data_IF_366035235056
#
_entry.id   IF_366035235056
#
_cell.length_a   1.000
_cell.length_b   1.000
_cell.length_c   1.000
_cell.angle_alpha   90.00
_cell.angle_beta   90.00
_cell.angle_gamma   90.00
#
_symmetry.space_group_name_H-M   'P 1'
#
loop_
_entity.id
_entity.type
_entity.pdbx_description
1 polymer ?
#
# COMPACT_ATOMS: atom_id res chain seq x y z
N UNK A 1 -21.00 -7.41 -8.87
CA UNK A 1 -21.37 -6.72 -7.94
C UNK A 1 -20.28 -6.50 -6.51
N UNK A 2 -19.32 -6.29 -6.24
CA UNK A 2 -18.17 -6.40 -4.93
C UNK A 2 -19.45 -6.15 -4.01
N UNK A 3 -18.80 -7.36 -2.95
CA UNK A 3 -19.28 -7.66 -1.30
C UNK A 3 -19.57 -6.13 -0.51
N UNK A 4 -20.69 -6.07 0.00
CA UNK A 4 -20.84 -5.07 0.58
C UNK A 4 -19.82 -4.37 1.64
N UNK A 5 -19.37 -6.03 1.97
CA UNK A 5 -18.09 -5.53 3.29
C UNK A 5 -17.38 -4.49 1.94
N UNK A 6 -16.68 -4.52 0.86
CA UNK A 6 -15.72 -4.22 0.34
C UNK A 6 -16.33 -2.59 -0.24
N UNK A 7 -17.71 -2.54 -0.78
CA UNK A 7 -18.29 -1.06 -0.97
C UNK A 7 -18.34 -0.23 0.12
N UNK A 8 -18.33 -0.53 1.48
CA UNK A 8 -18.09 0.38 2.67
C UNK A 8 -16.71 0.62 2.97
N UNK A 9 -15.88 -0.16 2.57
CA UNK A 9 -14.41 -0.07 2.51
C UNK A 9 -13.99 0.95 1.47
N UNK A 10 -14.21 1.06 0.04
CA UNK A 10 -14.24 1.78 -1.02
C UNK A 10 -14.72 3.12 -0.62
N UNK A 11 -15.87 3.09 0.41
CA UNK A 11 -16.34 4.72 0.75
C UNK A 11 -15.71 5.14 1.79
N UNK A 12 -15.03 4.30 2.26
CA UNK A 12 -14.22 4.85 3.47
C UNK A 12 -12.82 4.91 3.08
N UNK A 13 -12.37 4.83 1.72
CA UNK A 13 -11.42 5.53 1.27
C UNK A 13 -11.50 6.50 0.99
N UNK A 14 -12.50 6.50 0.17
CA UNK A 14 -13.05 7.91 -0.54
C UNK A 14 -13.29 9.01 0.16
N UNK A 15 -13.86 8.97 1.84
CA UNK A 15 -14.07 9.59 2.65
C UNK A 15 -12.86 10.08 3.22
N UNK A 16 -11.87 9.26 3.29
CA UNK A 16 -10.81 9.44 4.31
C UNK A 16 -9.68 10.49 3.17
N UNK A 17 -9.83 10.10 1.74
CA UNK A 17 -8.93 10.86 0.70
C UNK A 17 -9.36 12.23 0.69
N UNK A 18 -10.63 12.40 0.38
CA UNK A 18 -11.67 14.04 0.47
C UNK A 18 -11.52 14.24 2.09
N UNK A 19 -12.33 14.22 2.82
CA UNK A 19 -12.94 14.91 3.91
C UNK A 19 -11.54 14.39 5.29
N UNK A 20 -10.79 13.15 5.20
CA UNK A 20 -9.78 13.22 5.94
C UNK A 20 -10.40 12.38 6.98
N UNK A 21 -9.72 11.75 8.45
CA UNK A 21 -10.26 11.18 9.45
C UNK A 21 -11.24 12.15 10.24
N UNK A 22 -11.59 13.29 10.30
CA UNK A 22 -12.49 13.40 11.29
C UNK A 22 -14.09 13.87 10.37
N UNK A 23 -13.94 13.85 8.95
CA UNK A 23 -15.05 13.20 7.99
C UNK A 23 -15.23 11.92 7.84
N UNK A 24 -14.69 11.15 7.92
CA UNK A 24 -15.23 9.30 7.90
C UNK A 24 -16.12 8.91 8.96
N UNK A 25 -17.09 9.27 9.12
CA UNK A 25 -18.51 8.60 10.15
C UNK A 25 -18.94 7.68 9.45
N UNK A 26 -19.66 6.80 10.44
CA UNK A 26 -20.32 5.71 10.51
C UNK A 26 -21.68 6.24 9.26
N UNK A 27 -22.05 7.19 9.46
CA UNK A 27 -23.16 8.27 8.44
C UNK A 27 -22.69 8.69 7.08
N UNK A 28 -21.65 9.31 7.15
CA UNK A 28 -20.92 9.77 5.82
C UNK A 28 -20.60 8.73 5.06
N UNK A 29 -19.73 7.03 5.25
CA UNK A 29 -19.42 6.04 4.94
C UNK A 29 -20.80 5.68 4.58
N UNK A 30 -21.42 4.83 5.30
CA UNK A 30 -23.06 4.29 4.73
C UNK A 30 -23.89 5.26 3.97
N UNK A 31 -23.64 6.53 3.75
CA UNK A 31 -24.16 7.74 2.56
C UNK A 31 -23.49 7.07 1.11
N UNK A 32 -22.29 7.38 1.33
CA UNK A 32 -21.07 6.98 0.44
C UNK A 32 -21.31 5.90 -0.08
N UNK A 33 -21.13 4.80 0.32
CA UNK A 33 -21.88 3.38 0.09
C UNK A 33 -23.07 2.93 -0.60
N UNK A 34 -23.96 3.79 -0.55
CA UNK A 34 -25.21 3.40 -0.79
C UNK A 34 -25.99 2.23 -0.22
N UNK A 35 -25.42 2.03 1.33
CA UNK A 35 -26.25 1.30 2.07
C UNK A 35 -26.71 2.09 3.22
N UNK A 36 -27.98 1.46 3.98
CA UNK A 36 -28.64 2.09 5.39
C UNK A 36 -27.60 1.56 6.59
N UNK A 37 -27.55 3.03 7.82
CA UNK A 37 -26.73 2.59 8.85
C UNK A 37 -26.71 1.25 9.25
N UNK A 38 -27.97 0.42 9.15
CA UNK A 38 -28.58 -0.38 9.73
C UNK A 38 -27.17 -1.66 9.11
N UNK A 39 -27.59 -1.51 7.59
CA UNK A 39 -26.62 -2.38 6.91
C UNK A 39 -25.32 -2.13 7.09
N UNK A 40 -24.48 -1.20 7.55
CA UNK A 40 -23.37 -1.11 7.75
C UNK A 40 -23.40 -1.40 8.65
N UNK A 41 -23.74 -1.37 10.09
CA UNK A 41 -23.61 -1.72 11.14
C UNK A 41 -23.70 -3.08 11.62
N UNK A 42 -24.04 -3.67 10.70
CA UNK A 42 -23.82 -5.32 10.73
C UNK A 42 -22.61 -5.78 9.89
N UNK A 43 -21.56 -4.64 9.03
CA UNK A 43 -20.84 -5.50 9.06
C UNK A 43 -19.46 -4.73 9.96
N UNK A 44 -19.74 -3.42 10.23
CA UNK A 44 -18.51 -3.00 10.68
C UNK A 44 -19.28 -1.78 12.36
N UNK A 45 -19.20 -2.31 13.29
CA UNK A 45 -20.37 -2.05 14.45
C UNK A 45 -19.81 -0.26 15.19
N UNK A 46 -18.29 -0.22 14.96
CA UNK A 46 -17.68 0.97 15.14
C UNK A 46 -17.05 1.57 13.88
N UNK A 47 -16.76 3.30 14.38
CA UNK A 47 -15.49 3.71 13.31
C UNK A 47 -13.99 3.00 13.53
N UNK A 48 -13.85 2.63 14.67
CA UNK A 48 -12.20 1.72 14.86
C UNK A 48 -12.98 0.47 13.59
N UNK A 49 -14.00 0.02 13.71
CA UNK A 49 -13.94 -1.52 13.53
C UNK A 49 -13.55 -1.53 11.73
N UNK A 50 -14.20 0.01 11.12
CA UNK A 50 -14.05 0.67 10.12
C UNK A 50 -13.04 0.73 9.54
N UNK A 51 -12.17 1.21 10.38
CA UNK A 51 -10.73 1.70 10.28
C UNK A 51 -9.94 0.05 10.67
N UNK A 52 -10.29 -0.83 11.44
CA UNK A 52 -9.28 -2.00 11.20
C UNK A 52 -9.72 -2.81 9.96
N UNK A 53 -11.01 -2.73 9.63
CA UNK A 53 -11.34 -3.20 8.11
C UNK A 53 -10.52 -2.61 6.73
N UNK A 54 -10.16 -1.47 7.39
CA UNK A 54 -9.41 -1.08 6.09
C UNK A 54 -8.12 -1.53 5.90
N UNK A 55 -7.71 -1.34 7.31
CA UNK A 55 -5.81 -1.70 7.58
C UNK A 55 -5.67 -3.32 7.67
N UNK A 56 -6.92 -4.21 7.77
CA UNK A 56 -7.34 -5.50 7.13
C UNK A 56 -6.71 -5.48 5.58
N UNK A 57 -7.20 -4.32 4.86
CA UNK A 57 -7.09 -4.63 3.46
C UNK A 57 -5.74 -4.71 3.14
N UNK A 58 -4.98 -3.59 3.61
CA UNK A 58 -3.44 -2.98 3.74
C UNK A 58 -2.54 -4.31 3.60
N UNK A 59 -2.74 -4.89 5.07
CA UNK A 59 -2.04 -6.25 5.07
C UNK A 59 -2.27 -7.28 3.95
N UNK A 60 -3.63 -7.38 3.74
CA UNK A 60 -3.84 -8.37 2.74
C UNK A 60 -3.17 -7.76 1.18
N UNK A 61 -3.13 -6.83 1.05
CA UNK A 61 -2.13 -6.23 0.14
C UNK A 61 -0.97 -6.46 0.02
N UNK A 62 -0.49 -6.06 0.93
CA UNK A 62 0.97 -6.41 1.56
C UNK A 62 1.61 -7.94 0.98
N UNK A 63 0.62 -9.08 1.66
CA UNK A 63 0.75 -10.05 1.67
C UNK A 63 0.45 -10.77 0.31
N UNK A 64 -0.43 -10.30 -0.49
CA UNK A 64 -0.39 -10.50 -1.75
C UNK A 64 0.95 -10.14 -2.80
N UNK A 65 1.70 -9.39 -2.09
CA UNK A 65 2.50 -8.77 -3.15
C UNK A 65 3.70 -9.82 -2.62
N UNK A 66 3.82 -10.00 -1.24
CA UNK A 66 5.07 -10.75 -1.27
C UNK A 66 4.96 -12.31 -2.19
N UNK A 67 3.42 -12.95 -2.42
CA UNK A 67 3.40 -14.16 -2.74
C UNK A 67 3.34 -13.93 -4.32
N UNK A 68 3.31 -12.70 -4.69
CA UNK A 68 3.79 -12.80 -6.32
C UNK A 68 5.25 -12.32 -6.57
N UNK A 69 5.90 -11.93 -5.74
CA UNK A 69 7.14 -11.69 -5.75
C UNK A 69 8.12 -13.30 -6.39
N UNK A 70 8.75 -12.56 -7.58
CA UNK A 70 9.68 -13.85 -8.27
C UNK A 70 10.53 -14.36 -7.16
N UNK A 71 10.89 -15.62 -7.46
CA UNK A 71 11.74 -16.38 -6.33
C UNK A 71 13.09 -15.66 -6.34
N UNK A 72 13.86 -15.61 -7.84
CA UNK A 72 14.92 -15.24 -8.14
C UNK A 72 15.50 -13.98 -7.95
N UNK A 73 16.32 -13.19 -7.18
CA UNK A 73 16.82 -12.18 -7.12
C UNK A 73 16.89 -11.10 -8.02
N UNK A 74 16.61 -11.60 -9.63
CA UNK A 74 17.01 -10.63 -10.44
C UNK A 74 15.33 -10.19 -10.94
N UNK A 75 14.27 -10.79 -11.06
CA UNK A 75 12.96 -11.23 -11.16
C UNK A 75 12.27 -10.49 -9.79
N UNK A 76 13.05 -10.47 -8.60
CA UNK A 76 12.40 -9.69 -7.73
C UNK A 76 12.59 -8.47 -8.28
N UNK A 77 13.95 -8.17 -7.89
CA UNK A 77 14.27 -6.44 -8.06
C UNK A 77 13.82 -6.33 -9.33
N UNK A 78 13.40 -6.74 -10.13
CA UNK A 78 13.10 -5.93 -11.61
C UNK A 78 11.48 -5.74 -11.20
N UNK A 79 10.84 -6.44 -10.98
CA UNK A 79 9.09 -6.79 -10.45
C UNK A 79 9.26 -5.74 -9.42
N UNK A 80 9.84 -5.31 -8.22
CA UNK A 80 9.55 -4.48 -7.27
C UNK A 80 10.27 -3.22 -7.91
N UNK A 81 11.33 -2.83 -8.82
CA UNK A 81 11.17 -1.51 -8.88
C UNK A 81 10.34 -0.99 -10.00
N UNK A 82 9.85 -2.13 -11.20
CA UNK A 82 8.91 -1.88 -12.49
C UNK A 82 7.72 -1.30 -11.44
N UNK A 83 7.52 -2.40 -10.77
CA UNK A 83 6.07 -2.12 -9.58
C UNK A 83 5.60 -0.89 -9.12
N UNK A 84 7.18 -0.35 -8.65
CA UNK A 84 6.96 0.80 -8.00
C UNK A 84 7.20 2.41 -8.94
N UNK A 85 6.93 2.46 -10.36
CA UNK A 85 6.78 3.30 -10.94
C UNK A 85 5.24 3.73 -11.36
N UNK A 86 4.10 3.47 -9.95
CA UNK A 86 3.20 3.88 -10.46
C UNK A 86 2.16 4.26 -9.04
N UNK A 87 1.37 5.05 -9.19
CA UNK A 87 0.42 5.12 -7.84
C UNK A 87 -0.74 5.50 -7.95
N UNK A 88 -1.61 4.64 -9.02
CA UNK A 88 -3.00 4.77 -9.08
C UNK A 88 -3.80 3.57 -9.27
N UNK A 89 -2.71 2.39 -8.41
CA UNK A 89 -3.50 0.97 -8.58
C UNK A 89 -4.46 1.03 -6.90
N UNK A 90 -5.30 0.38 -7.03
CA UNK A 90 -6.27 -0.36 -5.94
C UNK A 90 -5.30 -0.29 -4.43
N UNK A 91 -4.03 -1.00 -4.61
CA UNK A 91 -3.52 -1.33 -3.36
C UNK A 91 -2.96 0.17 -2.59
N UNK A 92 -2.46 0.91 -4.39
CA UNK A 92 -1.53 2.51 -3.37
C UNK A 92 -3.13 3.42 -2.71
N UNK A 93 -4.21 3.05 -3.71
CA UNK A 93 -5.23 3.76 -2.99
C UNK A 93 -5.82 3.76 -1.78
N UNK A 94 -5.44 1.92 -1.00
CA UNK A 94 -5.58 1.54 -0.03
C UNK A 94 -4.72 1.79 0.83
N UNK A 95 -3.44 2.49 0.94
CA UNK A 95 -2.31 3.02 1.60
C UNK A 95 -2.18 4.23 1.44
N UNK A 96 -3.03 5.26 0.39
CA UNK A 96 -2.92 6.59 0.77
C UNK A 96 -4.15 7.18 1.74
N UNK A 97 -5.37 5.88 1.83
CA UNK A 97 -6.27 6.11 2.55
C UNK A 97 -6.16 5.92 4.24
N UNK A 98 -5.05 4.75 4.48
CA UNK A 98 -4.07 4.44 5.48
C UNK A 98 -3.46 5.41 6.01
N UNK A 99 -2.62 6.07 5.10
CA UNK A 99 -1.77 7.48 5.30
C UNK A 99 -2.64 8.21 6.31
N UNK A 100 -4.10 8.88 6.05
CA UNK A 100 -4.75 9.51 6.72
C UNK A 100 -4.91 9.46 7.80
N UNK A 101 -4.77 8.10 8.60
CA UNK A 101 -4.57 7.94 9.92
C UNK A 101 -4.18 7.90 11.11
N UNK A 102 -2.67 7.99 10.51
CA UNK A 102 -1.61 8.53 11.35
C UNK A 102 -1.91 9.66 11.73
N UNK A 103 -1.13 9.71 13.25
CA UNK A 103 -1.25 10.26 14.23
C UNK A 103 -3.27 10.81 14.71
N UNK A 104 -3.69 10.44 14.47
CA UNK A 104 -5.31 10.20 14.36
C UNK A 104 -5.88 8.66 15.01
N UNK A 105 -5.47 7.81 14.25
CA UNK A 105 -5.68 6.19 14.79
C UNK A 105 -4.44 5.58 15.32
N UNK A 106 -3.80 5.77 16.49
CA UNK A 106 -3.13 5.26 17.08
C UNK A 106 -2.48 3.62 16.26
N UNK A 107 -3.31 2.53 16.22
CA UNK A 107 -2.92 1.01 15.22
C UNK A 107 -2.44 1.67 13.90
N UNK A 108 -3.14 2.32 13.23
CA UNK A 108 -2.48 2.90 12.05
C UNK A 108 -0.66 2.73 11.80
N UNK A 109 -0.36 3.27 12.72
CA UNK A 109 1.37 3.36 12.73
C UNK A 109 2.15 2.69 12.19
N UNK A 110 1.71 1.75 13.47
CA UNK A 110 2.17 0.17 13.36
C UNK A 110 1.69 -0.43 11.82
N UNK A 111 0.75 -0.61 11.92
CA UNK A 111 0.34 -1.44 10.59
C UNK A 111 0.82 -1.08 9.29
N UNK A 112 1.15 0.21 9.33
CA UNK A 112 1.64 0.83 7.84
C UNK A 112 2.92 0.51 8.39
N UNK A 113 3.98 0.49 9.53
CA UNK A 113 5.03 -0.25 9.17
C UNK A 113 5.55 -1.44 9.17
N UNK A 114 4.46 -2.94 9.46
CA UNK A 114 4.26 -3.97 9.12
C UNK A 114 3.87 -3.64 7.53
N UNK A 115 3.20 -2.81 6.80
CA UNK A 115 2.50 -2.83 5.41
C UNK A 115 4.21 -2.81 4.39
N UNK A 116 5.17 -1.89 4.44
CA UNK A 116 6.23 -1.39 3.95
C UNK A 116 7.40 -2.25 4.51
N UNK A 117 7.47 -3.47 5.36
CA UNK A 117 8.10 -4.30 5.41
C UNK A 117 8.37 -6.00 4.94
N UNK A 118 6.47 -6.15 5.22
CA UNK A 118 5.92 -7.11 4.76
C UNK A 118 5.82 -6.82 2.61
N UNK A 119 5.49 -5.86 2.27
CA UNK A 119 5.70 -5.84 1.34
C UNK A 119 7.26 -5.99 0.27
N UNK A 120 8.20 -5.62 1.00
CA UNK A 120 9.70 -5.70 0.55
C UNK A 120 10.28 -7.37 1.11
N UNK A 121 9.35 -8.21 1.80
CA UNK A 121 9.60 -9.62 2.61
C UNK A 121 9.92 -10.64 1.37
N UNK A 122 9.42 -10.42 -0.11
CA UNK A 122 9.57 -11.47 -1.36
C UNK A 122 10.82 -10.73 -1.81
N UNK A 123 11.36 -9.78 -2.19
CA UNK A 123 12.68 -8.86 -2.26
C UNK A 123 13.74 -9.68 -1.51
N UNK A 124 13.35 -9.20 -0.08
CA UNK A 124 14.76 -10.02 0.85
C UNK A 124 15.09 -11.84 0.83
N UNK A 125 13.73 -11.80 0.92
CA UNK A 125 13.62 -13.64 0.56
C UNK A 125 14.15 -13.93 -0.79
N UNK A 126 14.28 -13.23 -1.68
CA UNK A 126 15.02 -13.65 -2.75
C UNK A 126 16.08 -13.23 -2.80
N UNK A 127 16.66 -12.06 -2.72
CA UNK A 127 18.04 -11.73 -2.56
C UNK A 127 18.53 -11.76 -1.39
N UNK A 128 19.60 -12.66 -1.09
CA UNK A 128 20.35 -13.40 0.06
C UNK A 128 20.99 -12.04 0.61
N UNK A 129 21.66 -11.25 -0.04
CA UNK A 129 22.06 -10.68 0.23
C UNK A 129 21.64 -8.72 1.34
N UNK A 130 21.63 -8.85 2.31
CA UNK A 130 20.81 -8.04 3.04
C UNK A 130 21.04 -6.35 2.78
N UNK A 131 21.86 -6.15 2.34
CA UNK A 131 22.19 -4.70 1.95
C UNK A 131 21.72 -4.17 0.68
N UNK A 132 22.45 -5.23 -0.66
CA UNK A 132 21.71 -5.85 -1.70
C UNK A 132 20.09 -5.43 -2.01
N UNK A 133 19.53 -6.15 -0.51
CA UNK A 133 17.85 -6.56 -0.70
C UNK A 133 17.46 -4.60 -0.55
N UNK A 134 18.28 -4.43 0.89
CA UNK A 134 17.52 -2.82 0.99
C UNK A 134 17.96 -1.55 0.28
N UNK A 135 18.62 -1.82 -0.76
CA UNK A 135 19.21 -0.54 -1.70
C UNK A 135 18.00 -0.72 -3.13
N UNK A 136 17.66 -2.06 -3.28
CA UNK A 136 16.76 -2.10 -4.42
C UNK A 136 15.45 -1.83 -3.72
N UNK A 137 14.80 -2.22 -2.43
CA UNK A 137 14.19 -1.17 -1.49
C UNK A 137 13.92 -0.12 -1.84
N UNK A 138 15.05 0.66 -0.85
CA UNK A 138 15.22 2.03 -0.92
C UNK A 138 14.83 3.09 -2.21
N UNK A 139 15.32 2.19 -3.28
CA UNK A 139 14.98 2.83 -4.48
C UNK A 139 13.95 2.46 -5.09
N UNK A 140 12.85 1.51 -4.99
CA UNK A 140 11.71 1.29 -5.11
C UNK A 140 10.88 2.38 -4.07
N UNK A 141 10.64 2.30 -3.19
CA UNK A 141 10.34 3.34 -2.45
C UNK A 141 10.55 4.52 -2.92
N UNK A 142 11.87 5.02 -2.91
CA UNK A 142 11.93 6.33 -3.61
C UNK A 142 11.36 7.05 -4.79
N UNK A 143 10.74 5.84 -6.43
CA UNK A 143 10.54 5.57 -7.42
C UNK A 143 8.94 5.95 -7.09
N UNK A 144 8.78 5.18 -6.12
CA UNK A 144 7.08 5.07 -5.59
C UNK A 144 6.62 6.61 -5.18
N UNK A 145 7.65 7.02 -4.61
CA UNK A 145 7.59 8.37 -4.09
C UNK A 145 7.54 9.55 -4.66
N UNK A 146 8.29 9.21 -5.84
CA UNK A 146 8.14 10.05 -6.93
C UNK A 146 6.64 10.26 -7.92
N UNK A 147 6.86 8.65 -8.52
CA UNK A 147 5.29 8.64 -9.03
C UNK A 147 3.88 9.30 -8.55
N UNK A 148 4.08 8.71 -6.81
CA UNK A 148 2.97 9.45 -5.80
C UNK A 148 3.05 11.10 -6.46
N UNK A 149 3.51 11.59 -6.57
CA UNK A 149 4.20 12.90 -6.54
C UNK A 149 4.38 13.55 -8.02
N UNK A 150 4.27 12.90 -8.66
CA UNK A 150 4.40 13.40 -9.90
C UNK A 150 5.35 14.06 -10.25
N UNK A 151 6.60 13.43 -9.50
CA UNK A 151 7.96 14.10 -9.44
C UNK A 151 8.71 13.31 -9.96
N UNK A 152 9.83 13.35 -10.24
CA UNK A 152 11.12 12.40 -10.86
C UNK A 152 11.50 12.71 -12.04
N UNK A 153 12.60 12.21 -12.54
CA UNK A 153 13.23 12.64 -13.52
C UNK A 153 13.40 11.50 -14.04
N UNK A 154 12.24 10.89 -14.83
CA UNK A 154 12.48 9.37 -15.60
C UNK A 154 14.00 8.94 -16.51
N UNK A 155 14.49 10.07 -17.03
CA UNK A 155 15.72 9.55 -17.46
C UNK A 155 16.84 9.29 -16.98
N UNK A 156 16.87 9.53 -15.83
CA UNK A 156 17.42 9.57 -14.32
C UNK A 156 17.14 7.94 -13.63
N UNK A 157 16.11 8.08 -13.49
CA UNK A 157 15.42 6.85 -12.65
C UNK A 157 15.61 5.42 -13.41
N UNK A 158 15.70 5.72 -14.59
CA UNK A 158 15.67 4.53 -15.39
C UNK A 158 17.31 4.19 -14.93
N UNK A 159 17.78 4.97 -15.32
CA UNK A 159 19.72 4.71 -14.77
C UNK A 159 20.34 4.16 -13.81
N UNK A 160 19.26 4.86 -12.92
CA UNK A 160 19.29 3.98 -11.17
C UNK A 160 18.87 3.22 -11.09
N UNK A 161 17.95 2.39 -11.62
CA UNK A 161 17.28 0.90 -11.89
C UNK A 161 18.31 0.00 -12.35
N UNK A 162 19.28 0.37 -13.54
CA UNK A 162 20.10 -0.38 -14.28
C UNK A 162 21.28 -0.48 -13.59
N UNK A 163 21.88 0.69 -12.77
CA UNK A 163 23.24 0.52 -12.12
C UNK A 163 22.88 -0.47 -10.47
N UNK A 164 21.17 -0.45 -9.93
CA UNK A 164 21.15 -1.62 -9.13
C UNK A 164 20.98 -2.66 -9.89
N UNK A 165 20.24 -3.09 -10.49
CA UNK A 165 20.39 -4.44 -11.36
C UNK A 165 21.32 -4.45 -11.49
N UNK A 166 22.80 -3.46 -11.78
CA UNK A 166 24.21 -4.50 -12.23
C UNK A 166 25.24 -4.85 -10.86
N UNK A 167 24.53 -4.29 -9.68
CA UNK A 167 25.02 -4.68 -8.53
C UNK A 167 24.52 -5.71 -7.74
N UNK A 168 23.47 -6.50 -8.47
CA UNK A 168 22.58 -7.86 -8.08
C UNK A 168 23.94 -9.18 -9.16
N UNK A 169 24.29 -8.45 -9.92
CA UNK A 169 25.09 -9.27 -10.72
C UNK A 169 26.30 -9.57 -10.16
N UNK A 170 26.76 -8.84 -9.07
CA UNK A 170 28.30 -8.89 -8.16
C UNK A 170 28.02 -9.40 -7.23
N UNK A 171 26.87 -9.40 -6.12
CA UNK A 171 26.89 -10.17 -5.24
C UNK A 171 26.77 -11.90 -4.95
#
# INVERSE_FOLDING_TARGET
MAPTRDRILDALQDVLLEDGPGGATLDAVAERAGVSKGGLLYHFRSKDDLFEGLLDRLDAGGAAADAQCPPDPDGAARWFLDGSQTADGPEERTLLAALRLLGTYPPASDRMARYLDDWAAGLRRAIGDPVTARLVQLVGDGLFLHALLGSGDTPLDARVKDAVRTLLDQA
#
